data_IF_297139696199
#
_entry.id   IF_297139696199
#
_cell.length_a   1.000
_cell.length_b   1.000
_cell.length_c   1.000
_cell.angle_alpha   90.00
_cell.angle_beta   90.00
_cell.angle_gamma   90.00
#
_symmetry.space_group_name_H-M   'P 1'
#
loop_
_entity.id
_entity.type
_entity.pdbx_description
1 polymer ?
#
# COMPACT_ATOMS: atom_id res chain seq x y z
N UNK A 1 -21.93 21.53 -5.71
CA UNK A 1 -20.21 20.72 -5.16
C UNK A 1 -20.96 19.23 -5.51
N UNK A 2 -20.42 18.75 -6.81
CA UNK A 2 -20.73 17.31 -7.18
C UNK A 2 -19.56 16.35 -6.55
N UNK A 3 -19.81 16.11 -4.89
CA UNK A 3 -19.46 14.65 -4.58
C UNK A 3 -18.26 14.29 -4.94
N UNK A 4 -16.91 14.38 -4.63
CA UNK A 4 -15.77 13.46 -5.03
C UNK A 4 -16.37 12.13 -4.77
N UNK A 5 -16.59 12.05 -3.24
CA UNK A 5 -16.77 10.97 -2.63
C UNK A 5 -18.08 9.76 -3.35
N UNK A 6 -18.93 10.16 -4.18
CA UNK A 6 -19.95 10.02 -5.02
C UNK A 6 -19.14 9.25 -6.23
N UNK A 7 -18.19 9.78 -7.22
CA UNK A 7 -17.69 9.57 -8.03
C UNK A 7 -16.63 8.80 -7.59
N UNK A 8 -16.03 8.56 -6.37
CA UNK A 8 -15.27 7.23 -6.14
C UNK A 8 -16.26 6.05 -5.96
N UNK A 9 -17.28 6.32 -5.00
CA UNK A 9 -18.22 5.07 -4.49
C UNK A 9 -18.70 4.66 -6.21
N UNK A 10 -19.13 5.44 -6.98
CA UNK A 10 -19.39 4.66 -8.35
C UNK A 10 -18.17 4.13 -9.20
N UNK A 11 -17.21 3.68 -9.00
CA UNK A 11 -16.14 3.38 -9.54
C UNK A 11 -15.53 1.99 -8.98
N UNK A 12 -15.88 2.53 -7.07
CA UNK A 12 -15.47 0.99 -6.55
C UNK A 12 -16.86 -0.25 -6.99
N UNK A 13 -16.20 -1.55 -6.78
CA UNK A 13 -17.06 -2.81 -7.05
C UNK A 13 -18.13 -2.40 -5.80
N UNK A 14 -18.98 -3.11 -6.28
CA UNK A 14 -20.10 -3.85 -4.87
C UNK A 14 -19.73 -4.61 -3.83
N UNK A 15 -19.13 -4.29 -2.58
CA UNK A 15 -18.21 -4.74 -1.66
C UNK A 15 -18.22 -4.37 -0.49
N UNK A 16 -18.53 -5.22 0.83
CA UNK A 16 -17.74 -5.00 2.10
C UNK A 16 -16.66 -4.27 2.19
N UNK A 17 -16.95 -3.26 2.73
CA UNK A 17 -15.38 -2.76 2.90
C UNK A 17 -14.95 -2.31 4.02
N UNK A 18 -13.65 -2.36 4.57
CA UNK A 18 -12.99 -2.06 5.67
C UNK A 18 -12.20 -0.38 5.40
N UNK A 19 -13.18 0.80 5.62
CA UNK A 19 -12.40 2.04 5.45
C UNK A 19 -11.32 2.08 6.30
N UNK A 20 -10.43 2.52 6.24
CA UNK A 20 -9.27 2.68 7.20
C UNK A 20 -8.51 4.59 6.40
N UNK A 21 -8.21 5.22 7.34
CA UNK A 21 -7.25 6.37 7.35
C UNK A 21 -6.20 6.42 8.03
N UNK A 22 -5.34 6.29 7.11
CA UNK A 22 -3.63 6.06 7.32
C UNK A 22 -2.94 6.95 6.90
N UNK A 23 -1.46 7.08 8.35
CA UNK A 23 -1.11 8.03 7.62
C UNK A 23 0.68 7.84 8.18
N UNK A 24 0.56 7.50 6.24
CA UNK A 24 1.77 6.51 5.97
C UNK A 24 3.32 7.43 5.07
N UNK A 25 4.69 6.62 5.07
CA UNK A 25 6.07 7.74 4.74
C UNK A 25 6.03 6.61 3.81
N UNK A 26 5.80 7.25 2.59
CA UNK A 26 6.12 6.51 1.07
C UNK A 26 7.27 6.60 0.81
N UNK A 27 8.13 5.13 0.24
CA UNK A 27 9.23 4.92 -0.25
C UNK A 27 8.79 4.59 -1.48
N UNK A 28 9.81 5.71 -2.74
CA UNK A 28 9.20 4.81 -4.09
C UNK A 28 10.36 4.20 -4.40
N UNK A 29 9.92 2.21 -4.61
CA UNK A 29 10.65 1.46 -5.21
C UNK A 29 10.91 1.07 -6.33
N UNK A 30 11.88 0.62 -6.79
CA UNK A 30 12.42 0.49 -8.31
C UNK A 30 12.25 -0.51 -8.72
N UNK A 31 11.61 -1.30 -9.82
CA UNK A 31 11.84 -2.08 -9.92
C UNK A 31 13.77 -3.10 -9.83
N UNK A 32 13.87 -4.64 -9.06
CA UNK A 32 15.21 -4.89 -8.87
C UNK A 32 15.90 -4.31 -8.30
N UNK A 33 15.44 -3.25 -7.51
CA UNK A 33 16.06 -2.38 -6.71
C UNK A 33 16.45 -3.52 -4.77
N UNK A 34 17.16 -2.91 -4.10
CA UNK A 34 17.86 -3.79 -2.76
C UNK A 34 16.26 -3.82 -1.99
N UNK A 35 15.59 -2.87 -2.11
CA UNK A 35 14.41 -2.70 -1.38
C UNK A 35 12.96 -3.37 -2.19
N UNK A 36 13.22 -3.87 -3.11
CA UNK A 36 12.47 -4.89 -3.81
C UNK A 36 11.67 -5.77 -3.42
N UNK A 37 10.66 -6.02 -2.63
CA UNK A 37 9.83 -6.66 -1.79
C UNK A 37 9.62 -8.06 -3.11
N UNK A 38 9.06 -7.85 -4.63
CA UNK A 38 8.52 -8.85 -5.13
C UNK A 38 9.95 -9.08 -6.12
N UNK A 39 11.07 -8.55 -5.74
CA UNK A 39 12.38 -9.37 -6.35
C UNK A 39 12.92 -10.14 -5.43
N UNK A 40 13.07 -9.54 -4.27
CA UNK A 40 13.67 -10.21 -2.50
C UNK A 40 13.24 -10.85 -1.89
N UNK A 41 12.21 -10.15 -1.15
CA UNK A 41 11.38 -10.68 0.03
C UNK A 41 10.26 -11.83 -0.57
N UNK A 42 9.46 -11.38 -1.73
CA UNK A 42 8.31 -12.18 -1.78
C UNK A 42 9.20 -13.50 -2.68
N UNK A 43 9.99 -13.83 -3.52
CA UNK A 43 10.34 -15.03 -4.04
C UNK A 43 11.00 -15.60 -3.08
N UNK A 44 11.77 -15.13 -1.65
CA UNK A 44 12.60 -15.53 -0.87
C UNK A 44 11.71 -16.89 -0.50
N UNK A 45 10.38 -16.73 -0.10
CA UNK A 45 9.09 -17.06 0.76
C UNK A 45 8.41 -18.45 -0.60
N UNK A 46 8.46 -18.24 -1.82
CA UNK A 46 7.44 -18.84 -2.63
C UNK A 46 8.35 -19.51 -4.06
N UNK A 47 9.49 -19.93 -3.38
CA UNK A 47 10.79 -20.46 -4.31
C UNK A 47 10.09 -21.92 -5.37
N UNK A 48 9.30 -22.12 -5.59
CA UNK A 48 8.51 -23.26 -6.41
C UNK A 48 7.47 -23.19 -7.58
N UNK A 49 6.39 -21.59 -7.26
CA UNK A 49 5.68 -21.61 -7.99
C UNK A 49 5.66 -20.90 -9.65
N UNK A 50 5.26 -21.05 -10.50
CA UNK A 50 5.22 -20.63 -11.54
C UNK A 50 4.26 -19.73 -11.53
N UNK A 51 3.87 -18.43 -10.87
CA UNK A 51 2.81 -17.73 -11.12
C UNK A 51 2.41 -17.01 -12.54
N UNK A 52 1.81 -17.08 -13.39
CA UNK A 52 1.53 -16.70 -14.61
C UNK A 52 0.68 -15.35 -14.15
N UNK A 53 1.22 -14.66 -13.38
CA UNK A 53 0.63 -13.08 -13.64
C UNK A 53 1.07 -12.55 -14.75
N UNK A 54 -0.13 -12.06 -15.16
CA UNK A 54 0.19 -11.29 -16.55
C UNK A 54 1.09 -9.88 -16.52
N UNK A 55 0.81 -9.15 -15.19
CA UNK A 55 1.68 -8.14 -14.51
C UNK A 55 2.89 -9.02 -14.43
N UNK A 56 4.01 -8.70 -14.18
CA UNK A 56 5.45 -9.06 -13.64
C UNK A 56 5.39 -8.11 -12.34
N UNK A 57 5.31 -8.35 -11.29
CA UNK A 57 5.06 -6.67 -10.38
C UNK A 57 6.39 -6.53 -9.53
N UNK A 58 7.54 -7.19 -9.95
CA UNK A 58 8.75 -7.19 -9.74
C UNK A 58 9.40 -6.01 -11.25
N UNK A 59 8.74 -6.01 -12.54
CA UNK A 59 8.80 -5.51 -13.32
C UNK A 59 7.96 -3.43 -13.34
N UNK A 60 7.72 -3.33 -12.00
CA UNK A 60 6.74 -2.15 -12.36
C UNK A 60 7.34 -1.28 -10.66
N UNK A 61 7.44 0.07 -11.00
CA UNK A 61 7.83 0.86 -9.25
C UNK A 61 6.49 0.82 -8.77
N UNK A 62 6.48 0.88 -7.51
CA UNK A 62 5.40 0.98 -6.63
C UNK A 62 6.08 1.96 -5.42
N UNK A 63 5.39 1.95 -4.09
CA UNK A 63 5.56 2.68 -2.98
C UNK A 63 5.55 1.82 -1.92
N UNK A 64 6.70 1.51 -0.90
CA UNK A 64 6.64 0.85 0.09
C UNK A 64 6.04 2.14 1.08
N UNK A 65 5.05 1.33 2.31
CA UNK A 65 4.78 2.35 3.42
C UNK A 65 5.28 1.75 4.48
N UNK A 66 4.35 0.91 5.64
CA UNK A 66 4.92 0.36 6.65
C UNK A 66 5.35 -1.47 6.67
N UNK A 67 5.86 -1.76 8.09
CA UNK A 67 6.42 -2.93 8.00
C UNK A 67 6.38 -3.39 9.10
N UNK A 68 5.68 -4.23 9.72
CA UNK A 68 5.06 -4.48 11.41
C UNK A 68 5.20 -5.92 11.25
N UNK A 69 5.39 -6.35 12.44
CA UNK A 69 4.98 -7.56 13.13
C UNK A 69 3.43 -7.71 13.51
N UNK A 70 2.83 -8.89 12.70
CA UNK A 70 1.24 -8.77 12.44
C UNK A 70 1.23 -10.45 13.47
N UNK A 71 2.46 -11.07 13.84
CA UNK A 71 2.30 -11.90 15.20
C UNK A 71 3.94 -12.46 15.25
N UNK A 72 3.65 -13.61 15.89
CA UNK A 72 5.00 -14.33 16.74
C UNK A 72 5.74 -14.80 15.35
N UNK A 73 5.14 -14.92 14.46
CA UNK A 73 6.06 -15.47 12.70
C UNK A 73 5.52 -14.49 11.70
N UNK A 74 4.47 -13.94 11.52
CA UNK A 74 3.52 -13.18 10.61
C UNK A 74 4.20 -11.96 10.57
N UNK A 75 4.91 -11.31 9.74
CA UNK A 75 5.08 -9.73 9.03
C UNK A 75 3.90 -9.33 8.03
N UNK A 76 3.59 -8.13 8.31
CA UNK A 76 2.67 -7.23 7.08
C UNK A 76 3.46 -6.70 6.47
N UNK A 77 3.61 -6.50 5.27
CA UNK A 77 4.47 -5.74 4.45
C UNK A 77 2.96 -4.64 3.77
N UNK A 78 3.18 -2.90 3.84
CA UNK A 78 2.82 -2.97 3.24
C UNK A 78 2.90 -1.15 2.23
N UNK A 79 2.07 -1.75 0.61
CA UNK A 79 1.93 -1.00 -0.50
C UNK A 79 1.40 -0.21 -1.04
N UNK A 80 1.92 1.11 -1.07
CA UNK A 80 1.15 1.61 -2.48
C UNK A 80 1.18 1.80 -3.66
N UNK A 81 0.32 0.70 -4.63
CA UNK A 81 0.56 0.58 -6.02
C UNK A 81 0.19 1.82 -6.60
N UNK A 82 0.81 2.45 -7.74
CA UNK A 82 0.12 3.44 -9.06
C UNK A 82 -0.36 2.51 -10.10
N UNK A 83 -1.15 3.15 -10.47
CA UNK A 83 -2.49 2.79 -11.85
C UNK A 83 -1.33 3.34 -13.16
N UNK A 84 -0.08 3.98 -12.90
CA UNK A 84 0.61 3.72 -14.02
C UNK A 84 1.88 4.20 -13.60
N UNK A 85 2.94 4.43 -14.28
CA UNK A 85 4.93 4.48 -14.15
C UNK A 85 4.55 6.19 -13.28
N UNK A 86 4.73 5.88 -11.84
CA UNK A 86 5.46 7.13 -11.12
C UNK A 86 6.71 8.01 -11.95
N UNK A 87 7.27 7.49 -12.97
CA UNK A 87 8.68 8.28 -13.03
C UNK A 87 7.72 9.13 -15.09
N UNK A 88 6.60 8.79 -15.03
CA UNK A 88 5.77 9.36 -15.90
C UNK A 88 4.92 10.31 -15.81
N UNK A 89 5.09 10.98 -14.12
CA UNK A 89 4.33 11.84 -13.38
C UNK A 89 4.96 13.64 -14.13
N UNK A 90 4.29 13.95 -14.65
CA UNK A 90 4.25 15.58 -14.50
C UNK A 90 5.09 16.35 -13.31
N UNK A 91 6.27 16.49 -13.83
CA UNK A 91 7.47 16.77 -12.95
C UNK A 91 6.96 18.29 -12.29
N UNK A 92 6.30 19.48 -13.17
CA UNK A 92 6.15 20.50 -12.15
C UNK A 92 4.91 20.31 -11.23
N UNK A 93 3.66 19.60 -11.88
CA UNK A 93 2.92 19.24 -10.75
C UNK A 93 3.15 18.37 -9.54
N UNK A 94 4.27 17.62 -9.45
CA UNK A 94 5.07 16.91 -8.53
C UNK A 94 5.62 17.97 -7.48
N UNK A 95 6.42 18.91 -8.41
CA UNK A 95 6.93 19.87 -7.68
C UNK A 95 6.22 21.01 -6.70
N UNK A 96 5.11 21.30 -7.30
CA UNK A 96 3.99 22.14 -6.97
C UNK A 96 3.53 21.41 -5.53
N UNK A 97 3.26 20.11 -5.80
CA UNK A 97 2.45 19.56 -4.59
C UNK A 97 3.72 19.36 -3.37
N UNK A 98 5.37 19.27 -3.70
CA UNK A 98 5.92 19.05 -3.14
C UNK A 98 6.40 20.47 -2.03
N UNK A 99 5.69 21.57 -2.68
CA UNK A 99 6.05 23.21 -1.96
C UNK A 99 4.48 23.26 -1.52
N UNK A 100 3.56 22.52 -1.55
CA UNK A 100 2.53 22.86 -1.24
C UNK A 100 2.31 22.40 0.33
N UNK A 101 1.54 23.90 1.35
CA UNK A 101 1.10 23.90 2.57
C UNK A 101 0.33 22.97 3.11
N UNK A 102 0.83 22.22 4.51
CA UNK A 102 -0.70 20.97 4.62
C UNK A 102 -0.13 19.68 4.63
N UNK A 103 -0.30 18.77 5.21
CA UNK A 103 -0.29 17.02 4.99
C UNK A 103 -1.52 16.93 3.28
N UNK A 104 -0.22 16.05 2.20
CA UNK A 104 -1.23 15.30 1.13
C UNK A 104 -2.20 14.45 1.79
N UNK A 105 -2.99 14.19 0.98
CA UNK A 105 -4.05 13.05 1.16
C UNK A 105 -4.02 12.30 -0.69
N UNK A 106 -4.09 10.75 -0.29
CA UNK A 106 -4.64 10.21 -1.44
C UNK A 106 -5.57 9.54 -1.23
N UNK A 107 -6.36 8.72 -1.83
CA UNK A 107 -7.44 7.27 -2.06
C UNK A 107 -7.15 6.28 -2.70
N UNK A 108 -7.32 5.13 -1.97
CA UNK A 108 -6.94 4.17 -2.86
C UNK A 108 -8.05 2.98 -2.45
N UNK A 109 -7.58 1.70 -3.25
CA UNK A 109 -8.77 0.40 -3.22
C UNK A 109 -7.81 -0.56 -3.00
N UNK A 110 -8.43 -1.32 -1.65
CA UNK A 110 -7.38 -1.82 -1.12
C UNK A 110 -7.18 -3.73 -1.16
N UNK A 111 -6.15 -3.94 -1.01
CA UNK A 111 -6.67 -5.37 -0.70
C UNK A 111 -5.87 -6.01 0.05
N UNK A 112 -6.04 -7.13 1.30
CA UNK A 112 -5.45 -7.70 2.08
C UNK A 112 -5.30 -9.07 1.74
N UNK A 113 -3.62 -9.93 1.05
CA UNK A 113 -3.83 -10.98 0.79
C UNK A 113 -2.53 -11.99 2.16
N UNK A 114 -2.79 -12.52 2.45
CA UNK A 114 -2.18 -13.53 3.47
C UNK A 114 -1.62 -14.66 3.18
N UNK A 115 -0.62 -14.73 2.88
CA UNK A 115 0.06 -15.54 1.77
C UNK A 115 1.48 -16.41 2.50
N UNK A 116 1.66 -17.64 2.44
CA UNK A 116 3.11 -18.42 2.93
C UNK A 116 3.02 -19.88 2.51
N UNK A 117 4.28 -20.17 2.24
CA UNK A 117 4.15 -21.66 2.15
C UNK A 117 3.64 -22.75 3.26
N UNK A 118 2.92 -23.47 2.34
CA UNK A 118 2.16 -24.32 3.26
C UNK A 118 3.41 -25.12 4.47
N UNK A 119 4.86 -24.95 4.56
CA UNK A 119 6.12 -25.53 4.91
C UNK A 119 7.04 -24.63 5.65
N UNK A 120 6.10 -23.09 5.68
CA UNK A 120 7.14 -22.40 7.05
C UNK A 120 5.75 -22.25 8.02
N UNK A 121 6.06 -21.32 8.87
CA UNK A 121 5.47 -21.14 9.78
C UNK A 121 5.38 -19.25 9.39
N UNK A 122 5.75 -19.13 8.41
CA UNK A 122 5.78 -17.48 8.55
C UNK A 122 5.04 -17.02 7.38
N UNK A 123 4.24 -16.04 7.35
CA UNK A 123 3.15 -15.86 6.85
C UNK A 123 3.10 -14.00 6.26
N UNK A 124 2.99 -14.20 5.23
CA UNK A 124 3.09 -12.59 4.24
C UNK A 124 1.96 -11.77 4.76
N UNK A 125 1.48 -10.80 5.27
CA UNK A 125 0.39 -10.16 5.13
C UNK A 125 0.48 -8.93 3.98
N UNK A 126 0.82 -8.84 3.28
CA UNK A 126 0.48 -8.11 2.01
C UNK A 126 -0.90 -7.38 2.27
N UNK A 127 -0.58 -5.83 2.48
CA UNK A 127 -1.61 -4.93 2.58
C UNK A 127 -1.09 -4.35 1.20
N UNK A 128 -1.97 -4.02 -0.16
CA UNK A 128 -1.66 -3.42 -1.11
C UNK A 128 -2.68 -2.50 -1.25
N UNK A 129 -2.33 -0.97 -1.33
CA UNK A 129 -3.02 0.04 -1.67
C UNK A 129 -3.38 0.79 -3.20
N UNK A 130 -4.16 0.13 -3.94
CA UNK A 130 -4.06 0.64 -5.50
C UNK A 130 -4.35 2.25 -5.32
N UNK A 131 -3.57 3.01 -6.05
CA UNK A 131 -3.97 4.01 -6.01
C UNK A 131 -5.04 4.67 -6.73
N UNK A 132 -6.42 5.45 -6.48
CA UNK A 132 -7.11 5.77 -7.17
C UNK A 132 -7.15 7.15 -7.75
N UNK A 133 -6.61 8.12 -6.76
CA UNK A 133 -6.45 9.23 -6.72
C UNK A 133 -4.99 9.77 -5.57
N UNK A 134 -4.32 11.07 -5.89
CA UNK A 134 -3.17 11.54 -5.59
C UNK A 134 -1.77 10.90 -5.55
N UNK A 135 -1.90 10.42 -6.84
CA UNK A 135 0.28 10.29 -7.68
C UNK A 135 0.79 11.09 -7.14
N UNK A 136 0.73 12.20 -8.49
CA UNK A 136 1.54 13.52 -7.61
C UNK A 136 2.05 13.98 -6.61
N UNK A 137 0.83 13.77 -5.19
CA UNK A 137 1.11 14.01 -4.02
C UNK A 137 2.13 13.02 -3.03
N UNK A 138 1.55 11.70 -3.80
CA UNK A 138 2.37 10.62 -3.20
C UNK A 138 3.87 10.66 -3.56
N UNK A 139 3.65 11.04 -5.11
CA UNK A 139 5.23 11.02 -5.69
C UNK A 139 6.44 12.71 -4.71
N UNK A 140 5.59 13.44 -4.57
CA UNK A 140 5.90 14.13 -4.17
C UNK A 140 6.01 14.00 -2.25
N UNK A 141 5.44 13.28 -1.81
CA UNK A 141 5.61 12.66 0.11
C UNK A 141 7.14 12.14 -0.25
N UNK A 142 7.08 10.66 -1.20
CA UNK A 142 8.27 10.33 -1.60
C UNK A 142 9.87 10.74 -1.46
N UNK A 143 9.70 12.00 -2.48
CA UNK A 143 10.28 12.91 -2.61
C UNK A 143 11.20 13.51 -1.75
N UNK A 144 10.31 13.76 -1.00
CA UNK A 144 10.33 15.01 0.27
C UNK A 144 10.67 14.16 1.21
N UNK A 145 10.58 12.39 1.36
CA UNK A 145 10.75 12.01 3.01
C UNK A 145 10.01 12.37 3.79
N UNK A 146 8.04 12.78 3.56
CA UNK A 146 7.40 13.62 4.14
C UNK A 146 5.80 12.58 4.48
N UNK A 147 5.30 12.52 5.09
CA UNK A 147 3.92 11.80 5.74
C UNK A 147 2.91 12.31 4.64
N UNK A 148 2.50 11.23 4.18
CA UNK A 148 1.07 11.52 3.54
C UNK A 148 -0.39 10.77 4.47
N UNK A 149 -1.52 11.31 3.84
CA UNK A 149 -2.62 10.70 4.50
C UNK A 149 -3.36 9.82 3.66
N UNK A 150 -3.50 8.85 3.94
CA UNK A 150 -4.52 7.91 2.89
C UNK A 150 -5.56 7.30 3.41
N UNK A 151 -6.73 7.75 2.38
CA UNK A 151 -8.02 7.19 2.68
C UNK A 151 -8.22 5.40 1.99
N UNK A 152 -8.33 4.92 1.92
CA UNK A 152 -7.74 3.34 1.84
C UNK A 152 -9.60 2.25 2.13
N UNK A 153 -9.97 1.83 1.20
CA UNK A 153 -11.29 0.95 1.00
C UNK A 153 -11.07 0.02 0.74
N UNK A 154 -10.52 -1.03 1.89
CA UNK A 154 -10.05 -2.57 1.79
C UNK A 154 -11.28 -3.55 1.80
N UNK A 155 -11.44 -4.23 0.02
CA UNK A 155 -12.64 -5.20 -0.32
C UNK A 155 -12.64 -6.37 0.87
N UNK A 156 -13.41 -6.60 1.22
CA UNK A 156 -13.21 -8.09 1.84
C UNK A 156 -13.78 -9.45 0.73
N UNK A 157 -14.49 -9.15 -0.22
CA UNK A 157 -14.86 -9.59 -1.05
C UNK A 157 -13.97 -10.25 -2.04
N UNK A 158 -13.00 -9.23 -2.12
CA UNK A 158 -11.38 -9.09 -3.12
C UNK A 158 -10.06 -9.75 -2.39
N UNK A 159 -10.12 -9.00 -1.24
CA UNK A 159 -9.24 -10.17 -0.36
C UNK A 159 -8.99 -11.29 -0.23
N UNK A 160 -7.53 -11.82 0.07
CA UNK A 160 -7.64 -13.26 0.21
C UNK A 160 -7.66 -13.57 1.76
N UNK A 161 -7.65 -12.59 2.72
CA UNK A 161 -8.20 -12.39 4.04
C UNK A 161 -9.72 -12.58 4.25
N UNK A 162 -9.87 -13.61 5.26
CA UNK A 162 -10.98 -13.43 6.35
C UNK A 162 -11.53 -12.20 6.52
N UNK A 163 -12.66 -12.44 7.24
CA UNK A 163 -13.37 -11.25 8.16
C UNK A 163 -12.74 -10.78 9.63
N UNK A 164 -12.22 -12.26 9.80
CA UNK A 164 -11.45 -12.27 11.09
C UNK A 164 -10.26 -11.11 10.92
N UNK A 165 -9.37 -11.60 9.99
CA UNK A 165 -8.52 -11.04 9.52
C UNK A 165 -8.74 -9.48 9.24
N UNK A 166 -9.27 -9.20 8.49
CA UNK A 166 -9.52 -7.82 8.11
C UNK A 166 -9.98 -6.94 9.46
N UNK A 167 -10.36 -7.67 10.37
CA UNK A 167 -11.01 -6.94 11.44
C UNK A 167 -10.15 -6.87 12.77
N UNK A 168 -8.57 -6.68 12.29
CA UNK A 168 -7.74 -6.36 13.31
C UNK A 168 -7.01 -4.93 12.70
N UNK A 169 -7.75 -3.96 13.23
CA UNK A 169 -7.37 -3.22 13.29
C UNK A 169 -6.30 -2.82 13.87
N UNK A 170 -5.84 -3.63 14.52
CA UNK A 170 -4.35 -3.46 15.97
C UNK A 170 -3.01 -3.48 15.04
N UNK A 171 -3.27 -4.65 13.99
CA UNK A 171 -1.81 -4.86 12.99
C UNK A 171 -1.64 -3.91 12.24
N UNK A 172 -2.85 -3.31 11.62
CA UNK A 172 -2.41 -2.22 10.51
C UNK A 172 -2.91 -1.03 10.82
N UNK A 173 -3.20 -0.32 11.70
CA UNK A 173 -3.65 1.10 12.26
C UNK A 173 -2.63 1.28 13.73
N UNK A 174 -1.51 0.10 14.24
CA UNK A 174 -0.58 0.68 15.10
C UNK A 174 -0.25 1.87 14.73
N UNK A 175 -0.70 2.93 15.67
CA UNK A 175 -0.41 4.02 15.51
C UNK A 175 0.83 4.82 15.40
N UNK A 176 1.47 5.81 14.42
CA UNK A 176 2.76 6.51 14.43
C UNK A 176 2.59 6.96 15.50
N UNK A 177 3.46 6.77 16.32
CA UNK A 177 4.28 7.12 17.84
C UNK A 177 4.29 7.05 18.58
N UNK A 178 4.63 6.13 19.63
CA UNK A 178 5.57 6.29 20.70
C UNK A 178 6.99 5.93 21.08
N UNK A 179 7.45 7.06 21.00
CA UNK A 179 9.03 7.48 21.50
C UNK A 179 8.60 8.16 22.31
N UNK A 180 8.55 8.49 23.55
CA UNK A 180 8.45 9.49 24.26
C UNK A 180 10.15 10.57 24.07
N UNK A 181 9.95 11.86 23.79
CA UNK A 181 11.10 12.95 23.77
C UNK A 181 11.51 12.14 24.86
N UNK A 182 12.80 11.98 25.17
CA UNK A 182 14.31 12.25 25.57
C UNK A 182 15.45 13.05 25.03
#
# INVERSE_FOLDING_TARGET
MVNGLVAFAAQLPRADYQVMLLDTLPTLVAPGSTDDYFAFDGPAGWRNGEFEYSVDPANASYYRLDRLAAGDHDELFEFAVPMGDPTELDADVVARHSQAPGRPTAVAFGLLDIEGPWFRRERHWGLFHFLLDGHHKMAAAAANNAPLRLLTFVSAGESLACDEELLRPEIIMADGRGKPDR
#
